data_IF_865111721664
#
_entry.id   IF_865111721664
#
_cell.length_a   1.000
_cell.length_b   1.000
_cell.length_c   1.000
_cell.angle_alpha   90.00
_cell.angle_beta   90.00
_cell.angle_gamma   90.00
#
_symmetry.space_group_name_H-M   'P 1'
#
loop_
_entity.id
_entity.type
_entity.pdbx_description
1 polymer ?
#
# COMPACT_ATOMS: atom_id res chain seq x y z
N UNK A 1 36.79 51.95 -40.65
CA UNK A 1 36.08 51.31 -39.82
C UNK A 1 35.50 50.15 -39.79
N UNK A 2 35.84 49.24 -38.55
CA UNK A 2 35.86 47.76 -39.22
C UNK A 2 34.71 47.59 -38.06
N UNK A 3 33.43 47.20 -37.88
CA UNK A 3 32.31 46.76 -37.23
C UNK A 3 32.74 45.25 -37.16
N UNK A 4 33.11 45.19 -36.12
CA UNK A 4 33.46 43.68 -35.84
C UNK A 4 31.92 42.84 -34.86
N UNK A 5 31.13 42.15 -35.94
CA UNK A 5 30.00 41.63 -35.37
C UNK A 5 30.12 40.25 -34.27
N UNK A 6 29.77 40.90 -33.35
CA UNK A 6 30.16 39.38 -32.07
C UNK A 6 28.68 38.26 -32.29
N UNK A 7 29.14 37.05 -32.57
CA UNK A 7 27.97 36.08 -32.44
C UNK A 7 27.30 35.98 -30.82
N UNK A 8 25.99 35.79 -31.05
CA UNK A 8 25.04 35.47 -29.59
C UNK A 8 25.06 34.37 -29.78
N UNK A 9 25.86 33.80 -28.42
CA UNK A 9 25.64 32.67 -28.03
C UNK A 9 24.34 32.06 -27.24
N UNK A 10 23.39 31.67 -27.78
CA UNK A 10 22.24 30.88 -27.80
C UNK A 10 22.68 29.55 -26.58
N UNK A 11 22.11 29.72 -25.07
CA UNK A 11 22.61 28.63 -24.03
C UNK A 11 21.21 28.19 -24.23
N UNK A 12 20.92 26.95 -24.87
CA UNK A 12 19.57 26.24 -24.66
C UNK A 12 20.03 25.11 -23.72
N UNK A 13 19.24 25.70 -22.35
CA UNK A 13 19.18 24.96 -21.35
C UNK A 13 18.21 23.67 -21.20
N UNK A 14 18.62 22.76 -21.69
CA UNK A 14 17.94 21.89 -21.18
C UNK A 14 17.64 21.11 -19.81
N UNK A 15 16.34 21.87 -19.27
CA UNK A 15 15.77 20.85 -18.35
C UNK A 15 15.36 19.92 -18.30
N UNK A 16 16.32 18.64 -17.85
CA UNK A 16 15.79 17.43 -17.95
C UNK A 16 15.14 16.97 -16.26
N UNK A 17 13.56 17.17 -17.01
CA UNK A 17 12.40 16.73 -15.58
C UNK A 17 12.35 15.02 -15.68
N UNK A 18 12.98 14.64 -14.39
CA UNK A 18 12.67 13.40 -13.90
C UNK A 18 11.35 13.29 -13.95
N UNK A 19 11.08 12.58 -14.79
CA UNK A 19 9.67 11.70 -14.70
C UNK A 19 9.60 10.56 -13.06
N UNK A 20 9.27 11.28 -11.84
CA UNK A 20 8.63 9.77 -11.45
C UNK A 20 8.08 8.88 -11.76
N UNK A 21 8.43 7.91 -11.84
CA UNK A 21 7.75 6.98 -11.96
C UNK A 21 6.42 6.88 -11.07
N UNK A 22 5.50 6.96 -11.16
CA UNK A 22 3.89 6.93 -10.50
C UNK A 22 4.52 5.97 -9.57
N UNK A 23 4.08 5.60 -8.05
CA UNK A 23 3.73 4.68 -7.46
C UNK A 23 2.95 3.73 -7.69
N UNK A 24 3.31 2.82 -8.38
CA UNK A 24 2.45 1.31 -8.75
C UNK A 24 1.43 1.08 -7.60
N UNK A 25 1.39 1.37 -6.37
CA UNK A 25 0.98 0.57 -5.64
C UNK A 25 -0.23 2.03 -5.27
N UNK A 26 -0.10 3.42 -5.33
CA UNK A 26 -1.07 4.02 -5.27
C UNK A 26 -2.89 3.61 -5.90
N UNK A 27 -3.86 4.05 -5.66
CA UNK A 27 -5.08 3.55 -6.32
C UNK A 27 -5.86 2.68 -5.35
N UNK A 28 -6.69 2.41 -6.03
CA UNK A 28 -8.03 1.47 -5.51
C UNK A 28 -7.61 0.01 -5.76
N UNK A 29 -7.89 -1.05 -4.79
CA UNK A 29 -7.40 -2.61 -4.79
C UNK A 29 -8.48 -3.06 -4.26
N UNK A 30 -9.27 -3.59 -5.09
CA UNK A 30 -10.38 -4.60 -5.03
C UNK A 30 -10.07 -5.72 -4.78
N UNK A 31 -10.29 -6.83 -3.79
CA UNK A 31 -10.37 -7.92 -3.49
C UNK A 31 -10.98 -8.32 -4.78
N UNK A 32 -10.23 -9.67 -5.20
CA UNK A 32 -10.94 -11.23 -6.33
C UNK A 32 -11.22 -11.98 -5.12
N UNK A 33 -12.33 -12.50 -4.75
CA UNK A 33 -12.47 -13.55 -3.83
C UNK A 33 -12.51 -14.64 -4.39
N UNK A 34 -13.12 -14.75 -5.74
CA UNK A 34 -12.92 -16.03 -6.56
C UNK A 34 -10.79 -16.29 -7.01
N UNK A 35 -10.28 -15.82 -7.27
CA UNK A 35 -8.58 -16.37 -7.45
C UNK A 35 -7.73 -16.12 -6.13
N UNK A 36 -8.50 -16.12 -4.77
CA UNK A 36 -7.86 -15.63 -3.28
C UNK A 36 -8.39 -17.17 -2.51
N UNK A 37 -7.11 -17.14 -1.68
CA UNK A 37 -7.62 -18.44 -0.36
C UNK A 37 -7.45 -17.58 0.68
N UNK A 38 -9.01 -17.67 1.21
CA UNK A 38 -9.26 -16.78 2.28
C UNK A 38 -9.84 -17.96 3.36
N UNK A 39 -9.27 -17.90 4.37
CA UNK A 39 -9.87 -18.82 5.33
C UNK A 39 -11.34 -18.66 5.78
N UNK A 40 -12.00 -19.78 6.50
CA UNK A 40 -13.54 -19.15 6.81
C UNK A 40 -12.74 -18.14 8.36
N UNK A 41 -14.06 -17.63 8.16
CA UNK A 41 -13.95 -16.72 9.67
C UNK A 41 -13.25 -14.95 9.28
N UNK A 42 -12.54 -14.86 8.20
CA UNK A 42 -11.42 -13.84 7.65
C UNK A 42 -13.05 -12.22 7.20
N UNK A 43 -12.50 -11.47 6.86
CA UNK A 43 -13.22 -10.80 5.89
C UNK A 43 -13.30 -10.65 4.71
N UNK A 44 -14.68 -9.97 3.63
CA UNK A 44 -14.61 -10.12 2.51
C UNK A 44 -15.06 -8.81 1.71
N UNK A 45 -15.14 -8.89 0.16
CA UNK A 45 -15.30 -7.66 -0.31
C UNK A 45 -14.57 -6.83 0.04
N UNK A 46 -13.67 -6.86 -0.01
CA UNK A 46 -12.57 -5.74 0.18
C UNK A 46 -12.36 -5.01 -0.83
N UNK A 47 -12.31 -3.36 -0.20
CA UNK A 47 -11.47 -2.41 -1.28
C UNK A 47 -10.15 -2.00 -0.47
N UNK A 48 -9.12 -1.98 -0.65
CA UNK A 48 -7.99 -0.98 0.18
C UNK A 48 -7.71 0.45 -1.23
N UNK A 49 -7.56 1.43 -0.46
CA UNK A 49 -7.62 2.64 -1.23
C UNK A 49 -5.80 3.13 -0.71
N UNK A 50 -4.86 3.08 -1.42
CA UNK A 50 -3.78 4.08 -1.05
C UNK A 50 -3.77 5.67 -2.08
N UNK A 51 -3.93 6.38 -1.00
CA UNK A 51 -3.99 7.54 -1.56
C UNK A 51 -2.56 8.79 -1.16
N UNK A 52 -1.79 9.37 -2.61
CA UNK A 52 -0.44 10.13 -1.65
C UNK A 52 -1.19 11.26 -0.82
N UNK A 53 -0.86 11.18 0.37
CA UNK A 53 -0.83 12.79 0.96
C UNK A 53 0.63 13.61 1.50
N UNK A 54 0.76 14.55 1.82
CA UNK A 54 1.83 15.22 2.08
C UNK A 54 3.06 14.50 2.51
N UNK A 55 2.60 13.76 3.92
CA UNK A 55 3.80 13.28 4.94
C UNK A 55 3.46 12.08 4.74
N UNK A 56 3.22 11.65 3.54
CA UNK A 56 3.11 10.15 3.29
C UNK A 56 1.74 9.27 2.32
N UNK A 57 1.23 7.78 2.79
CA UNK A 57 0.57 7.34 1.76
C UNK A 57 -0.94 7.28 3.43
N UNK A 58 -1.92 7.94 2.90
CA UNK A 58 -3.29 7.64 3.59
C UNK A 58 -3.59 6.24 3.00
N UNK A 59 -3.71 4.93 4.05
CA UNK A 59 -4.22 3.51 3.31
C UNK A 59 -5.88 3.78 4.32
N UNK A 60 -6.85 3.45 3.32
CA UNK A 60 -8.26 3.17 3.98
C UNK A 60 -8.63 1.64 3.74
N UNK A 61 -8.88 1.06 4.28
CA UNK A 61 -9.47 -0.42 4.00
C UNK A 61 -11.35 -0.51 4.38
N UNK A 62 -11.78 -0.85 3.66
CA UNK A 62 -13.81 -1.15 3.33
C UNK A 62 -14.16 -2.57 3.09
N UNK A 63 -14.85 -3.16 3.85
CA UNK A 63 -15.32 -4.20 3.86
C UNK A 63 -16.50 -4.77 4.97
N UNK A 64 -16.68 -6.32 4.28
CA UNK A 64 -17.61 -7.01 5.55
C UNK A 64 -16.61 -7.56 6.08
N UNK A 65 -17.16 -8.06 7.26
CA UNK A 65 -16.32 -9.44 8.58
C UNK A 65 -16.98 -10.35 8.09
N UNK A 66 -16.49 -11.59 8.79
CA UNK A 66 -17.44 -12.70 9.17
C UNK A 66 -18.98 -13.02 8.96
N UNK A 67 -19.26 -11.69 9.56
CA UNK A 67 -21.20 -11.67 10.24
C UNK A 67 -21.74 -11.11 9.29
N UNK A 68 -21.26 -10.43 8.16
CA UNK A 68 -21.80 -9.67 7.33
C UNK A 68 -21.81 -8.30 7.65
N UNK A 69 -21.18 -8.02 8.12
CA UNK A 69 -21.07 -6.70 9.17
C UNK A 69 -20.11 -5.51 8.69
N UNK A 70 -20.30 -4.15 7.81
CA UNK A 70 -19.53 -3.23 7.21
C UNK A 70 -18.47 -3.31 8.55
N UNK A 71 -17.10 -3.28 7.69
CA UNK A 71 -15.76 -2.83 8.44
C UNK A 71 -15.21 -1.58 8.08
N UNK A 72 -14.70 -0.70 8.43
CA UNK A 72 -13.97 0.60 7.74
C UNK A 72 -12.82 0.83 8.93
N UNK A 73 -11.41 0.31 8.34
CA UNK A 73 -10.14 0.82 9.08
C UNK A 73 -8.80 2.24 8.08
N UNK A 74 -8.11 2.27 8.51
CA UNK A 74 -7.25 2.96 8.24
C UNK A 74 -6.06 3.97 8.91
N UNK A 75 -5.26 4.14 8.62
CA UNK A 75 -3.83 4.85 9.09
C UNK A 75 -3.15 5.67 7.77
N UNK A 76 -2.46 6.63 8.29
CA UNK A 76 -1.52 7.31 7.63
C UNK A 76 0.02 7.09 7.86
N UNK A 77 0.81 6.66 7.04
CA UNK A 77 2.19 6.69 7.26
C UNK A 77 3.37 6.70 5.96
N UNK A 78 4.37 6.35 5.94
CA UNK A 78 5.15 6.12 4.90
C UNK A 78 6.47 4.43 4.75
N UNK A 79 6.54 4.36 4.32
CA UNK A 79 7.20 3.07 4.03
C UNK A 79 8.80 2.80 4.38
N UNK A 80 9.00 3.28 5.71
CA UNK A 80 10.20 3.34 6.41
C UNK A 80 10.16 2.78 7.21
N UNK A 81 9.12 1.57 7.51
CA UNK A 81 8.96 0.80 9.16
C UNK A 81 9.02 0.98 10.23
N UNK A 82 8.44 2.02 10.40
CA UNK A 82 8.05 3.08 11.57
C UNK A 82 6.33 2.45 11.68
N UNK A 83 5.96 2.35 13.34
CA UNK A 83 4.73 2.64 13.41
C UNK A 83 3.84 4.07 13.58
N UNK A 84 2.71 3.26 12.65
CA UNK A 84 1.56 4.14 12.51
C UNK A 84 0.40 3.87 13.20
N UNK A 85 -0.36 4.61 14.04
CA UNK A 85 -1.54 4.50 14.78
C UNK A 85 -2.80 4.01 13.57
N UNK A 86 -3.21 2.79 14.21
CA UNK A 86 -4.46 2.32 13.07
C UNK A 86 -5.70 3.13 14.02
N UNK A 87 -6.65 3.27 12.75
CA UNK A 87 -8.37 3.81 13.66
C UNK A 87 -9.29 2.71 13.05
N UNK A 88 -10.43 2.66 13.99
CA UNK A 88 -11.51 2.16 13.29
C UNK A 88 -10.96 0.36 13.33
N UNK A 89 -10.51 -0.11 13.57
CA UNK A 89 -10.32 -1.82 13.68
C UNK A 89 -10.18 -2.23 15.26
N UNK A 90 -10.40 -3.32 15.85
CA UNK A 90 -10.23 -3.89 17.48
C UNK A 90 -8.93 -4.54 16.73
N UNK A 91 -8.64 -5.03 16.39
CA UNK A 91 -7.58 -5.73 15.58
C UNK A 91 -6.07 -5.48 16.06
N UNK A 92 -5.84 -4.10 15.76
CA UNK A 92 -4.51 -3.58 15.64
C UNK A 92 -4.74 -2.31 16.14
N UNK A 93 -3.53 -1.59 16.54
CA UNK A 93 -3.44 -0.46 17.17
C UNK A 93 -2.51 0.42 16.84
N UNK A 94 -1.64 -0.54 15.87
CA UNK A 94 -0.19 0.38 15.20
C UNK A 94 -0.48 -0.62 13.68
N UNK A 95 0.11 -0.28 12.89
CA UNK A 95 0.59 -0.87 11.63
C UNK A 95 2.39 -0.26 10.80
N UNK A 96 2.70 -0.74 10.67
CA UNK A 96 3.84 -0.61 9.55
C UNK A 96 3.90 -1.04 8.43
N UNK A 97 4.43 0.37 7.52
CA UNK A 97 4.75 -0.47 5.95
C UNK A 97 6.36 0.13 6.01
N UNK A 98 6.82 -0.83 5.30
CA UNK A 98 8.20 -1.32 4.69
C UNK A 98 8.30 -1.72 3.23
N UNK A 99 9.00 -1.00 2.30
CA UNK A 99 9.17 -0.92 0.92
C UNK A 99 10.34 -1.99 1.14
N UNK A 100 9.99 -2.78 -0.04
CA UNK A 100 11.53 -4.02 -0.03
C UNK A 100 11.94 -3.10 -1.33
N UNK A 101 10.76 -3.29 -2.23
CA UNK A 101 11.21 -2.75 -3.87
C UNK A 101 10.02 -1.79 -4.34
N UNK A 102 10.03 -1.39 -5.61
CA UNK A 102 8.66 -0.80 -6.14
C UNK A 102 7.31 -1.60 -6.46
N UNK A 103 7.48 -2.87 -6.67
CA UNK A 103 6.56 -3.84 -7.08
C UNK A 103 6.25 -4.38 -5.13
N UNK A 104 7.21 -4.35 -4.55
CA UNK A 104 6.70 -5.07 -2.88
C UNK A 104 6.80 -4.27 -1.73
N UNK A 105 6.34 -4.56 -0.60
CA UNK A 105 5.90 -3.94 0.58
C UNK A 105 5.78 -4.39 1.11
N UNK A 106 5.70 -5.07 2.88
CA UNK A 106 5.69 -5.54 3.93
C UNK A 106 4.46 -4.87 4.73
N UNK A 107 3.24 -5.52 4.86
CA UNK A 107 2.73 -4.51 6.35
C UNK A 107 3.03 -5.45 7.38
N UNK A 108 2.83 -4.84 8.62
CA UNK A 108 3.40 -5.30 9.53
C UNK A 108 1.77 -4.64 10.89
N UNK A 109 0.82 -5.83 11.03
CA UNK A 109 -0.73 -5.39 12.04
C UNK A 109 0.43 -5.48 13.92
N UNK A 110 0.25 -4.74 14.44
CA UNK A 110 0.11 -4.79 15.93
C UNK A 110 -0.62 -4.51 16.54
N UNK A 111 -0.77 -5.35 17.98
CA UNK A 111 -1.49 -4.98 19.49
C UNK A 111 -0.50 -4.97 20.81
N UNK A 112 -1.10 -4.12 21.07
CA UNK A 112 -0.18 -4.49 22.52
C UNK A 112 1.14 -4.11 22.85
N UNK A 113 1.59 -3.53 21.09
CA UNK A 113 3.35 -3.24 21.32
C UNK A 113 3.72 -4.84 20.83
N UNK A 114 2.56 -6.05 20.08
CA UNK A 114 3.00 -7.39 19.57
C UNK A 114 2.49 -7.19 18.04
N UNK A 115 3.41 -7.86 17.04
CA UNK A 115 3.32 -8.81 16.04
C UNK A 115 2.12 -9.02 16.11
N UNK A 116 1.08 -8.82 14.97
CA UNK A 116 -0.21 -10.13 15.22
C UNK A 116 -0.17 -10.82 13.57
N UNK A 117 -0.35 -10.01 12.53
CA UNK A 117 -0.65 -10.47 11.01
C UNK A 117 0.71 -9.58 10.67
N UNK A 118 1.34 -10.31 9.74
CA UNK A 118 2.17 -9.67 8.47
C UNK A 118 1.50 -10.17 6.91
N UNK A 119 1.55 -9.36 6.37
CA UNK A 119 1.17 -9.16 5.26
C UNK A 119 2.19 -8.61 3.54
N UNK A 120 2.68 -9.58 3.48
CA UNK A 120 3.67 -9.40 2.10
C UNK A 120 2.83 -8.76 0.51
N UNK A 121 2.87 -7.91 0.36
CA UNK A 121 1.76 -7.20 -0.77
C UNK A 121 3.09 -7.69 -1.97
N UNK A 122 2.87 -8.19 -3.30
CA UNK A 122 3.59 -7.81 -4.58
C UNK A 122 2.62 -7.68 -5.43
N UNK A 123 2.85 -6.38 -6.09
CA UNK A 123 1.82 -5.76 -7.27
C UNK A 123 3.20 -6.20 -8.52
N UNK A 124 2.18 -6.79 -9.58
CA UNK A 124 2.64 -7.12 -10.87
C UNK A 124 3.23 -5.98 -11.61
N UNK A 125 4.41 -6.25 -13.00
CA UNK A 125 5.03 -5.11 -13.16
C UNK A 125 3.90 -3.87 -14.26
N UNK A 126 2.69 -4.61 -14.41
CA UNK A 126 2.07 -3.26 -15.33
C UNK A 126 1.01 -2.75 -14.29
N UNK A 127 1.02 -2.55 -13.12
CA UNK A 127 0.48 -1.96 -11.75
C UNK A 127 -0.98 -2.62 -12.01
N UNK A 128 -1.35 -3.92 -12.46
CA UNK A 128 -3.05 -3.89 -12.42
C UNK A 128 -4.02 -4.96 -11.54
N UNK A 129 -2.78 -5.93 -10.95
CA UNK A 129 -2.59 -6.60 -9.95
C UNK A 129 -1.72 -6.67 -9.24
N UNK A 130 -2.16 -7.30 -7.76
CA UNK A 130 -1.06 -7.25 -6.12
C UNK A 130 -1.95 -9.03 -5.64
N UNK A 131 -0.99 -9.72 -5.25
CA UNK A 131 -1.04 -10.48 -4.15
C UNK A 131 -0.56 -10.16 -2.79
N UNK A 132 -1.43 -10.52 -1.97
CA UNK A 132 -1.26 -10.13 -0.47
C UNK A 132 -0.97 -11.28 0.34
N UNK A 133 -0.06 -11.91 0.66
CA UNK A 133 0.07 -13.03 1.48
C UNK A 133 0.25 -12.71 2.91
N UNK A 134 -0.45 -13.17 3.55
CA UNK A 134 -1.20 -13.03 5.34
C UNK A 134 -0.37 -14.07 5.68
N UNK A 135 0.09 -13.41 6.76
CA UNK A 135 0.35 -15.12 8.19
C UNK A 135 1.22 -14.12 9.25
N UNK A 136 0.66 -14.91 10.08
CA UNK A 136 1.11 -14.73 11.48
C UNK A 136 -0.40 -15.26 12.73
N UNK A 137 -0.60 -14.89 14.25
CA UNK A 137 -1.29 -14.94 14.71
C UNK A 137 -2.45 -13.80 15.21
N UNK A 138 -3.93 -14.05 15.02
CA UNK A 138 -4.80 -12.98 15.94
C UNK A 138 -4.04 -12.79 17.19
N UNK A 139 -4.71 -11.47 17.77
CA UNK A 139 -4.31 -11.06 19.23
C UNK A 139 -5.01 -12.17 20.22
N UNK A 140 -5.90 -13.64 19.95
CA UNK A 140 -6.48 -14.10 20.62
C UNK A 140 -5.38 -15.62 20.07
N UNK A 141 -4.33 -15.46 19.54
CA UNK A 141 -3.57 -16.26 19.47
C UNK A 141 -3.89 -17.59 18.50
N UNK A 142 -4.80 -17.45 17.56
CA UNK A 142 -5.24 -17.93 16.28
C UNK A 142 -4.59 -17.96 15.28
N UNK A 143 -3.57 -19.10 14.71
CA UNK A 143 -3.09 -18.58 13.18
C UNK A 143 -3.64 -17.70 11.98
N UNK A 144 -3.56 -17.22 11.40
CA UNK A 144 -3.50 -16.76 10.19
C UNK A 144 -2.54 -16.91 8.95
N UNK A 145 -3.20 -17.65 8.09
CA UNK A 145 -2.54 -17.75 6.21
C UNK A 145 -3.63 -17.44 5.61
N UNK A 146 -3.54 -16.80 4.43
CA UNK A 146 -4.09 -15.99 3.70
C UNK A 146 -3.55 -15.72 2.59
N UNK A 147 -3.98 -16.18 0.71
CA UNK A 147 -4.04 -15.53 -0.26
C UNK A 147 -4.93 -14.72 -0.79
N UNK A 148 -4.74 -13.24 -0.97
CA UNK A 148 -5.32 -12.60 -1.26
C UNK A 148 -4.79 -11.98 -2.49
N UNK A 149 -5.85 -12.23 -3.52
CA UNK A 149 -5.65 -11.47 -4.73
C UNK A 149 -6.18 -10.35 -5.29
N UNK A 150 -5.81 -8.75 -5.60
CA UNK A 150 -6.22 -7.78 -5.94
C UNK A 150 -6.47 -7.05 -7.05
N UNK A 151 -7.16 -6.65 -7.75
CA UNK A 151 -7.20 -6.16 -8.95
C UNK A 151 -7.73 -4.77 -8.94
N UNK A 152 -7.13 -3.79 -9.89
CA UNK A 152 -6.68 -2.22 -9.94
C UNK A 152 -7.92 -1.92 -10.27
N UNK A 153 -8.58 -0.85 -9.83
CA UNK A 153 -9.59 -0.17 -10.61
C UNK A 153 -9.78 1.09 -11.32
#
# INVERSE_FOLDING_TARGET
MNARMAPLAVALSLFATTAYAADLNLGTWKLNESKSVIPPGMFKTVTVVFEQVADGVKVTFDGVDKDGKPFHNGFTGTYDGKEYPVVGTPVADARSLKRVDAHHFTVVNKKGGKPTITIDYVTAKDGKTRTGTYSGTTAEGKPVSATMFYEKQ
#
